data_IF_633128250818
#
_entry.id   IF_633128250818
#
_cell.length_a   1.000
_cell.length_b   1.000
_cell.length_c   1.000
_cell.angle_alpha   90.00
_cell.angle_beta   90.00
_cell.angle_gamma   90.00
#
_symmetry.space_group_name_H-M   'P 1'
#
loop_
_entity.id
_entity.type
_entity.pdbx_description
1 polymer ?
#
# COMPACT_ATOMS: atom_id res chain seq x y z
N UNK A 1 -13.45 0.07 35.07
CA UNK A 1 -12.55 0.46 34.33
C UNK A 1 -12.45 -0.43 33.08
N UNK A 2 -12.48 0.77 32.07
CA UNK A 2 -12.88 0.07 30.57
C UNK A 2 -11.52 1.02 29.91
N UNK A 3 -10.91 0.38 28.47
CA UNK A 3 -9.47 0.57 28.07
C UNK A 3 -10.15 -0.20 27.04
N UNK A 4 -9.06 0.59 25.70
CA UNK A 4 -9.47 0.58 24.11
C UNK A 4 -9.36 -1.03 24.03
N UNK A 5 -7.72 -1.21 24.14
CA UNK A 5 -7.65 -2.38 23.88
C UNK A 5 -6.10 -2.71 24.51
N UNK A 6 -6.08 -4.17 24.50
CA UNK A 6 -5.26 -4.51 25.82
C UNK A 6 -4.22 -6.17 25.00
N UNK A 7 -3.17 -5.73 25.00
CA UNK A 7 -2.21 -6.66 24.49
C UNK A 7 -1.09 -7.18 25.22
N UNK A 8 -0.92 -8.65 24.81
CA UNK A 8 0.01 -9.55 25.56
C UNK A 8 1.27 -10.21 24.38
N UNK A 9 2.28 -9.71 24.81
CA UNK A 9 3.67 -10.00 23.99
C UNK A 9 4.97 -10.47 24.87
N UNK A 10 5.57 -11.72 25.34
CA UNK A 10 6.68 -12.38 25.56
C UNK A 10 6.30 -12.35 27.13
N UNK A 11 5.18 -11.96 27.67
CA UNK A 11 4.66 -12.01 28.93
C UNK A 11 4.78 -10.18 29.47
N UNK A 12 5.03 -9.42 28.29
CA UNK A 12 4.81 -8.36 28.33
C UNK A 12 3.27 -7.69 28.04
N UNK A 13 2.83 -7.45 29.27
CA UNK A 13 1.31 -6.75 29.37
C UNK A 13 1.04 -5.14 28.89
N UNK A 14 0.05 -4.70 28.04
CA UNK A 14 0.21 -3.54 27.20
C UNK A 14 -1.02 -3.13 27.35
N UNK A 15 -1.60 -1.98 28.08
CA UNK A 15 -3.00 -1.43 27.71
C UNK A 15 -2.51 -0.20 26.50
N UNK A 16 -3.56 -0.30 25.74
CA UNK A 16 -3.79 1.17 25.21
C UNK A 16 -4.80 1.58 25.35
N UNK A 17 -4.19 3.13 25.13
CA UNK A 17 -5.66 4.21 25.61
C UNK A 17 -5.80 4.97 24.76
N UNK A 18 -6.65 4.97 23.52
CA UNK A 18 -6.68 6.01 22.51
C UNK A 18 -7.70 7.13 22.79
N UNK A 19 -6.91 8.20 22.34
CA UNK A 19 -7.90 9.71 22.86
C UNK A 19 -7.90 10.51 21.48
N UNK A 20 -9.03 10.99 21.15
CA UNK A 20 -9.23 12.13 20.03
C UNK A 20 -8.85 12.94 20.80
N UNK A 21 -8.40 14.36 21.10
CA UNK A 21 -7.97 15.67 21.52
C UNK A 21 -8.49 16.33 22.97
N UNK A 22 -9.54 15.73 23.66
CA UNK A 22 -9.54 15.71 24.87
C UNK A 22 -10.08 14.21 25.98
N UNK A 23 -9.04 14.37 27.14
CA UNK A 23 -8.91 13.70 28.10
C UNK A 23 -8.92 13.90 28.91
N UNK A 24 -9.31 13.55 30.29
CA UNK A 24 -9.28 13.87 31.67
C UNK A 24 -8.46 13.80 32.23
N UNK A 25 -7.90 14.23 33.39
CA UNK A 25 -6.69 13.71 33.95
C UNK A 25 -6.86 12.39 34.85
N UNK A 26 -7.75 12.63 35.17
CA UNK A 26 -8.32 12.06 36.33
C UNK A 26 -8.72 10.40 35.76
N UNK A 27 -9.01 10.28 34.57
CA UNK A 27 -8.90 9.29 33.55
C UNK A 27 -7.92 8.67 33.13
N UNK A 28 -6.91 9.12 32.98
CA UNK A 28 -5.44 8.62 33.17
C UNK A 28 -4.70 8.11 33.65
N UNK A 29 -5.28 8.91 35.29
CA UNK A 29 -4.41 8.49 36.62
C UNK A 29 -5.14 7.35 37.05
N UNK A 30 -6.61 7.21 36.71
CA UNK A 30 -6.80 5.95 36.95
C UNK A 30 -6.11 4.92 36.43
N UNK A 31 -6.20 4.75 34.85
CA UNK A 31 -5.61 4.12 34.30
C UNK A 31 -4.38 3.45 34.81
N UNK A 32 -3.54 4.53 34.76
CA UNK A 32 -1.94 4.19 35.36
C UNK A 32 -2.21 3.69 36.47
N UNK A 33 -2.79 3.61 37.51
CA UNK A 33 -2.93 2.98 38.37
C UNK A 33 -3.32 1.36 38.50
N UNK A 34 -4.52 1.32 37.71
CA UNK A 34 -5.03 0.18 37.18
C UNK A 34 -3.70 -0.72 36.03
N UNK A 35 -2.52 -0.13 35.24
CA UNK A 35 -1.83 -0.64 34.59
C UNK A 35 -0.64 -1.56 35.83
N UNK A 36 -0.29 0.18 36.88
CA UNK A 36 0.44 -0.30 37.88
C UNK A 36 0.02 -1.55 38.19
N UNK A 37 -0.85 -1.81 38.98
CA UNK A 37 -1.48 -3.34 39.87
C UNK A 37 -1.49 -4.21 39.26
N UNK A 38 -1.65 -4.10 37.94
CA UNK A 38 -1.43 -5.37 37.12
C UNK A 38 -0.53 -6.14 36.27
N UNK A 39 0.93 -5.14 36.31
CA UNK A 39 2.42 -5.20 35.58
C UNK A 39 2.30 -4.97 34.15
N UNK A 40 1.24 -4.60 34.07
CA UNK A 40 1.23 -3.77 32.41
C UNK A 40 1.57 -2.26 32.52
N UNK A 41 1.79 -1.86 30.90
CA UNK A 41 2.30 -0.95 30.55
C UNK A 41 1.10 -0.20 30.12
N UNK A 42 0.87 1.09 30.20
CA UNK A 42 -0.05 2.16 29.60
C UNK A 42 0.62 2.51 28.52
N UNK A 43 0.40 2.32 27.34
CA UNK A 43 0.28 3.24 26.04
C UNK A 43 -0.64 4.15 25.87
N UNK A 44 -0.68 5.50 25.91
CA UNK A 44 -1.69 6.37 25.65
C UNK A 44 -1.25 7.04 24.11
N UNK A 45 -2.46 6.49 23.00
CA UNK A 45 -2.33 6.88 21.49
C UNK A 45 -3.30 8.04 21.40
N UNK A 46 -2.17 9.16 20.76
CA UNK A 46 -3.45 10.61 20.86
C UNK A 46 -3.59 10.22 19.29
N UNK A 47 -4.98 10.51 19.04
CA UNK A 47 -5.12 10.36 17.50
C UNK A 47 -5.69 11.82 17.23
N UNK A 48 -5.22 12.66 16.93
CA UNK A 48 -6.09 14.22 16.40
C UNK A 48 -7.11 13.93 14.95
N UNK A 49 -8.07 12.91 15.05
CA UNK A 49 -9.03 13.18 14.20
C UNK A 49 -8.93 14.34 13.48
N UNK A 50 -8.87 14.72 12.47
CA UNK A 50 -9.52 16.13 11.91
C UNK A 50 -10.86 15.28 11.34
N UNK A 51 -12.05 15.97 11.99
CA UNK A 51 -13.05 15.07 11.12
C UNK A 51 -13.43 15.47 9.52
N UNK A 52 -11.95 15.72 9.06
CA UNK A 52 -11.64 14.82 7.84
C UNK A 52 -10.45 14.15 7.74
N UNK A 53 -11.36 13.19 7.54
CA UNK A 53 -10.13 11.36 6.82
C UNK A 53 -9.00 12.18 5.92
N UNK A 54 -8.09 12.49 6.32
CA UNK A 54 -6.47 12.66 5.32
C UNK A 54 -6.66 11.93 4.37
N UNK A 55 -6.98 12.82 2.81
CA UNK A 55 -7.13 12.50 1.85
C UNK A 55 -5.34 12.14 1.54
N UNK A 56 -5.38 11.05 0.98
CA UNK A 56 -4.02 10.31 0.65
C UNK A 56 -3.80 10.57 -1.03
N UNK A 57 -3.45 11.87 -1.78
CA UNK A 57 -3.40 11.41 -2.87
C UNK A 57 -2.70 10.74 -3.81
N UNK A 58 -2.78 9.75 -4.75
CA UNK A 58 -2.32 8.83 -5.29
C UNK A 58 -2.24 8.41 -6.35
N UNK A 59 -2.75 9.77 -6.91
CA UNK A 59 -3.04 9.34 -8.37
C UNK A 59 -1.90 9.58 -9.57
N UNK A 60 -0.72 10.02 -9.01
CA UNK A 60 0.36 10.05 -9.39
C UNK A 60 0.83 8.47 -9.49
N UNK A 61 0.47 7.53 -8.61
CA UNK A 61 0.95 6.28 -8.79
C UNK A 61 0.46 5.45 -9.96
N UNK A 62 -0.24 5.19 -10.87
CA UNK A 62 -0.91 4.92 -12.08
C UNK A 62 0.42 4.87 -12.89
N UNK A 63 0.07 6.39 -13.65
CA UNK A 63 1.40 6.53 -14.70
C UNK A 63 2.46 5.94 -14.15
N UNK A 64 3.24 6.38 -12.87
CA UNK A 64 4.46 6.01 -12.34
C UNK A 64 4.53 4.18 -12.51
N UNK A 65 3.15 3.70 -12.42
CA UNK A 65 3.99 2.16 -12.44
C UNK A 65 4.15 1.63 -13.85
N UNK A 66 3.00 2.14 -14.62
CA UNK A 66 3.31 2.24 -16.01
C UNK A 66 4.34 2.42 -16.84
N UNK A 67 4.91 3.26 -16.30
CA UNK A 67 6.49 3.99 -16.48
C UNK A 67 7.63 2.98 -16.20
N UNK A 68 7.71 2.64 -14.84
CA UNK A 68 8.04 1.37 -14.19
C UNK A 68 8.12 -0.01 -15.09
N UNK A 69 6.83 -0.19 -15.12
CA UNK A 69 6.75 -1.68 -16.02
C UNK A 69 6.81 -2.08 -17.34
N UNK A 70 7.04 -1.14 -18.37
CA UNK A 70 7.96 -0.41 -19.95
C UNK A 70 9.22 -0.20 -19.39
N UNK A 71 9.62 0.06 -18.60
CA UNK A 71 11.18 0.52 -18.14
C UNK A 71 11.91 -0.97 -17.56
N UNK A 72 11.55 -1.70 -17.09
CA UNK A 72 11.81 -2.74 -16.15
C UNK A 72 11.54 -4.19 -16.66
N UNK A 73 10.08 -4.38 -17.21
CA UNK A 73 9.90 -5.73 -17.65
C UNK A 73 9.53 -6.95 -16.43
N UNK A 74 9.15 -6.32 -15.54
CA UNK A 74 8.70 -7.50 -14.20
C UNK A 74 8.11 -8.11 -14.66
N UNK A 75 7.37 -8.54 -15.68
CA UNK A 75 6.74 -9.47 -16.08
C UNK A 75 6.85 -10.01 -17.03
N UNK A 76 6.35 -11.55 -17.36
CA UNK A 76 6.82 -12.43 -18.32
C UNK A 76 6.28 -11.63 -19.90
N UNK A 77 7.01 -11.39 -20.89
CA UNK A 77 6.48 -11.22 -22.13
C UNK A 77 5.75 -11.82 -22.77
N UNK A 78 4.54 -11.08 -23.48
CA UNK A 78 3.55 -11.55 -23.84
C UNK A 78 3.62 -11.41 -25.49
N UNK A 79 3.62 -13.10 -26.27
CA UNK A 79 3.80 -12.86 -27.98
C UNK A 79 5.43 -12.54 -28.11
N UNK A 80 5.54 -11.54 -29.11
CA UNK A 80 6.88 -10.96 -29.64
C UNK A 80 7.27 -9.95 -28.56
N UNK A 81 6.50 -9.32 -28.60
CA UNK A 81 6.66 -8.07 -27.41
C UNK A 81 5.58 -7.64 -26.87
N UNK A 82 5.50 -6.60 -25.49
CA UNK A 82 4.24 -5.95 -25.54
C UNK A 82 4.64 -4.53 -25.09
N UNK A 83 3.82 -3.66 -24.80
CA UNK A 83 3.64 -2.38 -24.34
C UNK A 83 2.50 -2.16 -23.31
N UNK A 84 3.28 -1.80 -22.12
CA UNK A 84 2.09 -1.15 -21.55
C UNK A 84 1.32 0.23 -21.42
N UNK A 85 0.06 0.33 -21.76
CA UNK A 85 -0.19 1.49 -22.12
C UNK A 85 -1.10 1.96 -20.55
N UNK A 86 -1.61 1.67 -20.24
CA UNK A 86 -2.39 2.04 -18.87
C UNK A 86 -2.61 1.02 -17.41
N UNK A 87 -2.41 1.63 -16.70
CA UNK A 87 -3.13 0.92 -15.48
C UNK A 87 -4.23 0.93 -14.81
N UNK A 88 -5.05 1.14 -14.79
CA UNK A 88 -6.22 0.92 -14.23
C UNK A 88 -7.54 -0.16 -13.74
N UNK A 89 -8.67 0.50 -13.11
CA UNK A 89 -9.31 -0.08 -11.70
C UNK A 89 -8.52 -0.58 -10.74
N UNK A 90 -7.99 0.65 -9.83
CA UNK A 90 -6.56 0.15 -9.05
C UNK A 90 -7.59 -0.15 -7.86
N UNK A 91 -7.59 -1.21 -7.25
CA UNK A 91 -7.80 -1.44 -5.80
C UNK A 91 -6.67 -1.89 -4.43
N UNK A 92 -6.47 -0.71 -3.62
CA UNK A 92 -5.35 -0.85 -2.77
C UNK A 92 -6.03 -1.59 -1.50
N UNK A 93 -5.22 -3.24 -0.81
CA UNK A 93 -5.09 -4.04 0.22
C UNK A 93 -4.85 -3.12 1.18
N UNK A 94 -3.55 -2.69 0.98
CA UNK A 94 -2.63 -1.99 1.79
C UNK A 94 -1.91 -0.93 1.39
N UNK A 95 -1.89 0.35 2.29
CA UNK A 95 -1.01 1.55 1.91
C UNK A 95 -0.66 1.86 3.46
N UNK A 96 0.71 1.71 3.30
CA UNK A 96 1.65 2.00 4.55
C UNK A 96 2.32 3.13 4.04
N UNK A 97 2.81 4.42 4.74
CA UNK A 97 3.20 5.79 4.64
C UNK A 97 4.27 6.52 6.22
N UNK A 98 5.27 6.23 5.63
CA UNK A 98 6.59 6.80 6.80
C UNK A 98 7.02 8.12 6.04
N UNK A 99 6.87 8.93 6.56
CA UNK A 99 8.01 10.12 5.86
C UNK A 99 8.11 10.06 4.28
N UNK A 100 9.39 9.43 4.13
CA UNK A 100 10.03 9.48 2.63
C UNK A 100 9.51 8.60 1.86
N UNK A 101 8.69 7.37 2.67
CA UNK A 101 8.55 5.99 1.98
C UNK A 101 6.89 5.59 2.47
N UNK A 102 6.50 5.08 0.64
CA UNK A 102 5.01 4.60 0.77
C UNK A 102 5.20 3.41 0.09
N UNK A 103 4.51 2.19 1.43
CA UNK A 103 4.41 0.84 0.62
C UNK A 103 2.86 0.62 0.42
N UNK A 104 2.89 0.41 -1.01
CA UNK A 104 1.51 0.23 -1.44
C UNK A 104 1.21 -1.43 -2.27
N UNK A 105 -0.06 -1.85 -1.94
CA UNK A 105 -0.16 -3.13 -2.26
C UNK A 105 -1.49 -3.64 -2.91
N UNK A 106 -1.49 -4.05 -3.90
CA UNK A 106 -3.23 -3.68 -4.43
C UNK A 106 -3.53 -4.61 -5.76
N UNK A 107 -4.55 -4.89 -6.51
CA UNK A 107 -4.95 -4.85 -7.98
C UNK A 107 -5.32 -3.92 -8.71
N UNK A 108 -4.86 -4.30 -9.70
CA UNK A 108 -5.22 -3.78 -10.52
C UNK A 108 -5.64 -4.03 -12.30
N UNK A 109 -6.15 -3.45 -13.24
CA UNK A 109 -6.35 -3.73 -14.57
C UNK A 109 -5.22 -3.29 -15.11
N UNK A 110 -4.22 -3.85 -16.17
CA UNK A 110 -3.24 -3.50 -16.61
C UNK A 110 -3.60 -3.51 -18.44
N UNK A 111 -3.67 -2.66 -19.11
CA UNK A 111 -3.47 -2.72 -20.44
C UNK A 111 -2.42 -2.39 -21.23
N UNK A 112 -2.75 -3.24 -22.49
CA UNK A 112 -1.38 -3.53 -23.29
C UNK A 112 -1.51 -3.85 -24.34
N UNK A 113 -1.10 -3.02 -25.13
CA UNK A 113 -0.47 -3.11 -26.98
C UNK A 113 -0.01 -4.51 -26.91
N UNK A 114 -0.26 -5.66 -27.74
CA UNK A 114 0.65 -6.96 -28.03
C UNK A 114 1.08 -6.97 -29.30
N UNK A 115 1.76 -7.55 -29.96
CA UNK A 115 2.61 -7.41 -30.86
C UNK A 115 3.35 -8.88 -31.21
N UNK A 116 1.99 -8.96 -32.25
CA UNK A 116 2.38 -11.04 -32.68
C UNK A 116 3.02 -11.08 -33.31
N UNK A 117 3.92 -10.33 -33.98
CA UNK A 117 4.70 -10.52 -34.83
C UNK A 117 5.92 -9.63 -35.06
N UNK A 118 6.58 -9.83 -35.82
CA UNK A 118 8.35 -8.95 -35.73
C UNK A 118 8.40 -7.40 -36.53
N UNK A 119 7.16 -7.67 -37.28
CA UNK A 119 6.68 -7.26 -38.60
C UNK A 119 5.47 -5.48 -38.31
N UNK A 120 5.09 -6.32 -36.87
CA UNK A 120 4.22 -5.13 -36.44
C UNK A 120 2.61 -4.93 -37.45
N UNK A 121 2.66 -6.16 -37.97
CA UNK A 121 1.21 -6.22 -38.97
C UNK A 121 0.31 -6.38 -37.96
N UNK A 122 0.34 -7.32 -37.28
CA UNK A 122 -1.12 -7.47 -36.41
C UNK A 122 -0.43 -7.03 -34.57
N UNK A 123 -1.34 -5.86 -34.48
CA UNK A 123 -1.44 -5.49 -32.90
C UNK A 123 -2.79 -5.07 -32.26
N UNK A 124 -2.84 -5.62 -30.95
CA UNK A 124 -4.13 -5.16 -30.62
C UNK A 124 -4.12 -5.05 -28.97
N UNK A 125 -5.03 -4.57 -28.56
CA UNK A 125 -5.48 -4.44 -27.35
C UNK A 125 -5.86 -5.08 -26.76
N UNK A 126 -5.24 -5.50 -25.42
CA UNK A 126 -5.90 -6.48 -23.87
C UNK A 126 -5.45 -5.91 -23.05
N UNK A 127 -6.76 -6.21 -21.90
CA UNK A 127 -6.14 -5.87 -20.60
C UNK A 127 -6.37 -7.17 -19.75
N UNK A 128 -5.40 -7.30 -18.93
CA UNK A 128 -4.79 -8.72 -17.55
C UNK A 128 -5.30 -8.15 -16.25
N UNK A 129 -5.54 -8.75 -15.63
CA UNK A 129 -5.73 -8.56 -14.15
C UNK A 129 -4.17 -8.50 -13.37
N UNK A 130 -4.30 -7.62 -12.87
CA UNK A 130 -2.49 -7.71 -12.25
C UNK A 130 -2.68 -7.51 -10.53
N UNK A 131 -1.55 -8.11 -10.07
CA UNK A 131 -1.44 -7.60 -8.51
C UNK A 131 0.25 -7.18 -7.97
N UNK A 132 0.05 -6.42 -7.73
CA UNK A 132 1.50 -5.12 -7.03
C UNK A 132 1.56 -5.62 -5.42
N UNK A 133 2.89 -5.11 -5.17
CA UNK A 133 3.37 -4.90 -3.86
C UNK A 133 4.40 -4.32 -3.89
N UNK A 134 4.97 -2.58 -3.77
CA UNK A 134 6.01 -2.12 -4.18
C UNK A 134 5.93 -0.86 -2.94
N UNK A 135 7.55 -0.33 -2.83
CA UNK A 135 7.77 0.79 -2.06
C UNK A 135 8.25 1.63 -3.04
N UNK A 136 7.44 2.50 -2.99
CA UNK A 136 7.93 4.06 -3.28
C UNK A 136 8.67 4.83 -2.12
N UNK A 137 9.95 5.58 -2.58
CA UNK A 137 10.68 6.33 -2.35
C UNK A 137 10.96 7.87 -2.75
N UNK A 138 10.62 8.81 -1.53
CA UNK A 138 10.54 10.14 -2.14
C UNK A 138 11.64 10.71 -2.59
N UNK A 139 12.41 11.30 -3.98
CA UNK A 139 13.82 11.99 -3.69
C UNK A 139 13.70 13.14 -4.81
N UNK A 140 14.24 14.12 -3.94
CA UNK A 140 13.76 15.19 -4.59
C UNK A 140 12.74 15.84 -5.00
N UNK A 141 11.65 15.45 -3.61
CA UNK A 141 10.32 15.73 -4.15
C UNK A 141 9.31 15.07 -4.93
N UNK A 142 9.87 13.71 -5.70
CA UNK A 142 9.67 13.37 -6.56
C UNK A 142 9.24 11.43 -5.96
N UNK A 143 8.62 10.92 -5.89
CA UNK A 143 8.20 9.83 -5.58
C UNK A 143 8.70 8.72 -6.87
N UNK A 144 9.48 7.97 -6.81
CA UNK A 144 10.27 6.70 -7.18
C UNK A 144 9.59 5.02 -7.00
N UNK A 145 9.52 4.23 -7.47
CA UNK A 145 9.58 2.80 -7.12
C UNK A 145 11.10 2.19 -7.03
N UNK A 146 11.31 1.52 -5.82
CA UNK A 146 12.59 1.32 -5.54
C UNK A 146 12.17 -0.48 -6.30
N UNK A 147 13.21 -0.19 -7.14
CA UNK A 147 12.98 -1.37 -8.18
C UNK A 147 13.42 -3.08 -7.31
N UNK A 148 14.66 -2.73 -6.47
CA UNK A 148 14.62 -3.98 -5.65
C UNK A 148 13.47 -4.55 -4.51
N UNK A 149 12.49 -3.79 -4.53
CA UNK A 149 11.54 -3.98 -3.64
C UNK A 149 10.14 -4.02 -3.81
N UNK A 150 9.95 -4.28 -5.58
CA UNK A 150 8.83 -4.00 -6.77
C UNK A 150 8.40 -5.54 -7.07
N UNK A 151 7.18 -6.16 -6.66
CA UNK A 151 6.88 -7.32 -7.17
C UNK A 151 5.49 -7.24 -8.03
N UNK A 152 5.52 -7.05 -9.26
CA UNK A 152 4.24 -7.18 -9.84
C UNK A 152 3.86 -8.81 -10.65
N UNK A 153 2.97 -8.34 -10.77
CA UNK A 153 2.75 -10.01 -11.03
C UNK A 153 1.60 -9.53 -12.34
N UNK A 154 1.15 -10.30 -13.81
CA UNK A 154 0.28 -10.02 -14.69
C UNK A 154 0.06 -11.22 -15.08
N UNK A 155 -1.13 -11.75 -14.71
CA UNK A 155 -1.90 -12.71 -15.10
C UNK A 155 -2.60 -12.77 -16.40
N UNK A 156 -1.62 -13.50 -17.51
CA UNK A 156 -2.14 -13.47 -18.84
C UNK A 156 -2.63 -14.97 -19.45
N UNK A 157 -3.04 -15.26 -18.18
CA UNK A 157 -3.80 -16.94 -18.44
C UNK A 157 -4.75 -17.19 -19.74
N UNK A 158 -5.26 -16.16 -19.73
CA UNK A 158 -6.47 -15.79 -20.69
C UNK A 158 -5.89 -15.49 -21.85
N UNK A 159 -4.75 -15.30 -21.92
CA UNK A 159 -4.10 -15.11 -23.59
C UNK A 159 -3.98 -16.43 -24.36
N UNK A 160 -4.24 -17.62 -23.34
CA UNK A 160 -3.32 -18.47 -24.30
C UNK A 160 -4.44 -19.90 -24.16
N UNK A 161 -5.86 -19.32 -23.47
CA UNK A 161 -6.98 -20.28 -23.85
C UNK A 161 -7.48 -19.91 -25.17
#
# INVERSE_FOLDING_TARGET
LCFDLYATKNDEHIIYEIKQSQFSKDSIESLQHYAKEHGARLQLVISNYSDTLPTIDIDFFPPLLCEYMNAYHPHDEIAYSDTIEDISDISYTMIRMNHDEMELKGNAMCGMEIHMDNEGDIDFDMSFPMSFEVLLIQRNGKWQIETNNAEVYVDDSKFYE
#
